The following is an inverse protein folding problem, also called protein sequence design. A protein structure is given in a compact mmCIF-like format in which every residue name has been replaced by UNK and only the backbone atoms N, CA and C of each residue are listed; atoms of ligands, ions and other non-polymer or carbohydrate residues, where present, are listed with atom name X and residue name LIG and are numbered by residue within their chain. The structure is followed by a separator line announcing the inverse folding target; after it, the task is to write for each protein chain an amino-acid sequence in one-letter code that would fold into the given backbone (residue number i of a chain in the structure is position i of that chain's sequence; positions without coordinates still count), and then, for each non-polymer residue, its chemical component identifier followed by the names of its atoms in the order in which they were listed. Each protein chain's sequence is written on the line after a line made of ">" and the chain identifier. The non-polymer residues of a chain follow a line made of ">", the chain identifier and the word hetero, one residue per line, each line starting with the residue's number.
data_IF_643191490534
#
_entry.id   IF_643191490534
#
_cell.length_a   1.000
_cell.length_b   1.000
_cell.length_c   1.000
_cell.angle_alpha   90.00
_cell.angle_beta   90.00
_cell.angle_gamma   90.00
#
_symmetry.space_group_name_H-M   'P 1'
#
loop_
_entity.id
_entity.type
_entity.pdbx_description
1 polymer ?
#
# COMPACT_ATOMS: atom_id res chain seq x y z
N UNK A 1 -6.48 1.90 27.13
CA UNK A 1 -6.15 0.78 28.04
C UNK A 1 -6.69 -0.24 28.34
N UNK A 2 -7.15 -1.37 28.17
CA UNK A 2 -8.33 -2.25 28.99
C UNK A 2 -7.41 -3.11 30.20
N UNK A 3 -7.70 -2.47 31.29
CA UNK A 3 -7.50 -2.76 32.80
C UNK A 3 -8.24 -3.41 33.35
N UNK A 4 -8.44 -4.76 33.52
CA UNK A 4 -9.46 -5.23 35.15
C UNK A 4 -8.56 -5.56 36.28
N UNK A 5 -9.11 -4.91 36.88
CA UNK A 5 -8.63 -4.69 38.48
C UNK A 5 -9.76 -4.85 39.14
N UNK A 6 -9.35 -5.29 40.82
CA UNK A 6 -10.52 -4.78 41.90
C UNK A 6 -9.97 -3.90 43.15
N UNK A 7 -11.21 -2.36 42.42
CA UNK A 7 -11.14 -1.45 43.31
C UNK A 7 -11.41 -1.72 44.66
N UNK A 8 -10.91 -1.18 46.06
CA UNK A 8 -10.99 -0.67 47.39
C UNK A 8 -11.68 0.19 47.72
N UNK A 9 -13.01 0.83 47.67
CA UNK A 9 -13.69 1.76 47.94
C UNK A 9 -13.84 2.05 49.29
N UNK A 10 -12.65 3.03 50.02
CA UNK A 10 -12.89 3.33 51.48
C UNK A 10 -12.93 4.72 52.02
N UNK A 11 -13.96 4.95 52.48
CA UNK A 11 -14.58 6.19 53.18
C UNK A 11 -15.25 6.61 54.24
N UNK A 12 -15.45 7.66 55.06
CA UNK A 12 -15.75 8.01 56.24
C UNK A 12 -16.55 9.20 55.98
N UNK A 13 -16.85 9.22 54.75
CA UNK A 13 -18.39 10.11 54.10
C UNK A 13 -18.02 12.19 53.55
N UNK A 14 -16.33 11.63 53.95
CA UNK A 14 -16.31 13.35 53.33
C UNK A 14 -14.73 13.34 51.77
N UNK A 15 -14.35 11.88 52.15
CA UNK A 15 -13.73 11.59 51.73
C UNK A 15 -13.43 10.08 50.57
N UNK A 16 -13.35 9.46 49.78
CA UNK A 16 -13.84 8.33 48.83
C UNK A 16 -12.36 8.15 48.27
N UNK A 17 -11.41 7.18 48.31
CA UNK A 17 -10.34 6.60 48.45
C UNK A 17 -10.49 5.55 47.27
N UNK A 18 -10.45 5.18 46.12
CA UNK A 18 -10.28 3.79 45.18
C UNK A 18 -9.16 3.82 45.11
N UNK A 19 -8.61 2.61 45.50
CA UNK A 19 -7.39 1.97 45.14
C UNK A 19 -7.82 0.46 44.40
N UNK A 20 -6.33 0.45 43.39
CA UNK A 20 -6.72 -0.45 42.80
C UNK A 20 -5.73 -1.44 43.30
N UNK A 21 -5.75 -2.69 44.00
CA UNK A 21 -5.21 -3.64 44.83
C UNK A 21 -4.16 -4.94 43.67
N UNK A 22 -5.01 -5.01 42.31
CA UNK A 22 -4.39 -5.33 41.50
C UNK A 22 -4.98 -4.93 39.84
N UNK A 23 -3.91 -4.59 38.67
CA UNK A 23 -4.57 -4.39 37.50
C UNK A 23 -4.15 -5.12 36.17
N UNK A 24 -4.39 -6.26 36.01
CA UNK A 24 -4.19 -6.86 34.91
C UNK A 24 -4.60 -6.31 33.72
N UNK A 25 -3.75 -6.40 32.43
CA UNK A 25 -4.05 -6.16 31.01
C UNK A 25 -5.04 -7.83 31.00
N UNK A 26 -5.84 -7.23 30.49
CA UNK A 26 -6.61 -9.03 29.83
C UNK A 26 -6.54 -9.52 28.58
N UNK A 27 -6.25 -8.50 27.62
CA UNK A 27 -6.13 -8.61 26.13
C UNK A 27 -5.23 -8.26 25.70
N UNK A 28 -4.34 -8.69 24.57
CA UNK A 28 -3.03 -8.20 23.89
C UNK A 28 -3.18 -6.90 23.55
N UNK A 29 -2.42 -6.01 23.66
CA UNK A 29 -1.96 -4.93 22.71
C UNK A 29 -1.69 -4.80 21.15
N UNK A 30 -2.05 -4.24 20.39
CA UNK A 30 -1.06 -4.25 18.96
C UNK A 30 -0.82 -2.40 19.02
N UNK A 31 0.03 -2.40 19.15
CA UNK A 31 0.61 -0.99 18.95
C UNK A 31 1.09 -0.68 17.36
N UNK A 32 0.69 0.24 16.80
CA UNK A 32 1.02 0.19 15.16
C UNK A 32 1.45 1.75 14.98
N UNK A 33 2.58 2.06 14.88
CA UNK A 33 3.56 3.39 14.73
C UNK A 33 3.08 3.72 13.62
N UNK A 34 2.80 5.03 13.41
CA UNK A 34 2.86 5.89 11.89
C UNK A 34 2.36 6.92 12.28
N UNK A 35 1.21 7.63 11.19
CA UNK A 35 1.62 9.38 11.45
C UNK A 35 0.91 10.09 12.44
N UNK A 36 1.73 10.88 13.48
CA UNK A 36 0.48 11.09 14.17
C UNK A 36 -0.61 12.15 14.30
N UNK A 37 -1.60 12.11 14.83
CA UNK A 37 -2.91 12.81 14.66
C UNK A 37 -3.69 12.27 13.70
N UNK A 38 -3.32 11.26 13.28
CA UNK A 38 -4.05 10.71 11.61
C UNK A 38 -5.38 9.31 12.32
N UNK A 39 -5.57 9.22 11.41
CA UNK A 39 -6.90 8.17 10.91
C UNK A 39 -6.17 7.02 10.39
N UNK A 40 -5.83 5.98 10.78
CA UNK A 40 -5.71 4.67 9.93
C UNK A 40 -6.87 3.74 10.31
N UNK A 41 -6.80 3.04 9.07
CA UNK A 41 -8.07 1.55 9.01
C UNK A 41 -6.91 0.53 9.27
N UNK A 42 -7.63 -0.60 10.34
CA UNK A 42 -7.04 -1.82 10.27
C UNK A 42 -7.90 -2.76 10.02
N UNK A 43 -7.33 -3.44 8.97
CA UNK A 43 -8.06 -4.66 8.64
C UNK A 43 -7.50 -5.86 9.06
N UNK A 44 -8.59 -6.49 9.82
CA UNK A 44 -8.22 -7.80 10.53
C UNK A 44 -8.37 -8.79 10.27
N UNK A 45 -8.11 -10.58 10.22
CA UNK A 45 -8.42 -11.86 10.18
C UNK A 45 -8.75 -12.15 11.26
N UNK A 46 -9.44 -13.04 11.69
CA UNK A 46 -9.40 -14.17 13.11
C UNK A 46 -9.15 -13.85 14.36
N UNK A 47 -10.00 -12.47 14.52
CA UNK A 47 -9.81 -11.14 15.52
C UNK A 47 -10.78 -11.01 16.80
N UNK A 48 -10.49 -11.44 17.72
CA UNK A 48 -11.66 -11.41 19.10
C UNK A 48 -11.41 -9.90 19.43
N UNK A 49 -12.24 -8.76 19.38
CA UNK A 49 -11.94 -7.78 19.98
C UNK A 49 -12.10 -7.64 21.39
N UNK A 50 -11.62 -6.96 22.22
CA UNK A 50 -11.35 -6.62 23.62
C UNK A 50 -13.15 -6.57 23.76
N UNK A 51 -13.66 -6.73 24.73
CA UNK A 51 -14.85 -6.63 25.11
C UNK A 51 -15.78 -7.96 24.90
N UNK A 52 -15.58 -8.56 23.46
CA UNK A 52 -16.13 -9.70 22.76
C UNK A 52 -15.85 -11.05 23.34
N UNK A 53 -16.58 -12.09 23.28
CA UNK A 53 -16.65 -13.33 22.99
C UNK A 53 -16.37 -13.58 21.51
N UNK A 54 -16.62 -12.98 20.91
CA UNK A 54 -17.04 -13.59 19.72
C UNK A 54 -15.32 -13.39 18.79
N UNK A 55 -15.17 -14.13 17.82
CA UNK A 55 -14.05 -14.07 16.97
C UNK A 55 -14.56 -13.54 15.76
N UNK A 56 -13.89 -12.55 15.00
CA UNK A 56 -14.52 -11.39 13.62
C UNK A 56 -13.80 -12.62 12.67
N UNK A 57 -14.12 -13.41 11.46
CA UNK A 57 -13.31 -13.71 10.73
C UNK A 57 -12.59 -12.81 9.73
N UNK A 58 -13.34 -11.48 9.55
CA UNK A 58 -12.70 -9.96 9.43
C UNK A 58 -13.25 -8.74 10.02
N UNK A 59 -12.29 -8.13 10.19
CA UNK A 59 -12.73 -6.95 11.41
C UNK A 59 -12.38 -5.48 10.08
N UNK A 60 -12.76 -4.63 10.38
CA UNK A 60 -12.26 -3.10 10.02
C UNK A 60 -12.38 -2.82 10.90
N UNK A 61 -11.50 -1.58 11.39
CA UNK A 61 -10.97 -0.82 12.40
C UNK A 61 -10.75 0.45 11.98
N UNK A 62 -11.56 1.54 12.86
CA UNK A 62 -10.78 2.99 12.12
C UNK A 62 -10.25 3.35 13.58
N UNK A 63 -8.43 3.62 13.39
CA UNK A 63 -8.02 3.98 14.85
C UNK A 63 -7.53 5.42 14.61
N UNK A 64 -7.47 6.41 15.78
CA UNK A 64 -6.48 7.56 15.62
C UNK A 64 -5.26 7.61 16.42
N UNK A 65 -4.03 7.84 15.62
CA UNK A 65 -2.68 7.85 16.69
C UNK A 65 -2.48 9.02 17.31
N UNK A 66 -2.01 8.86 18.54
CA UNK A 66 -1.44 10.00 19.49
C UNK A 66 -0.58 11.10 18.36
N UNK A 67 -0.62 12.10 19.44
CA UNK A 67 1.02 12.97 19.52
C UNK A 67 1.79 12.00 18.84
N UNK A 68 2.54 10.98 19.06
CA UNK A 68 3.55 10.17 19.09
C UNK A 68 3.47 9.37 18.20
N UNK A 69 2.16 9.21 17.25
CA UNK A 69 2.07 8.12 16.06
C UNK A 69 1.56 6.88 16.42
N UNK A 70 1.57 7.00 17.59
CA UNK A 70 1.04 5.34 17.92
C UNK A 70 -0.63 5.19 17.81
N UNK A 71 -1.45 4.86 17.46
CA UNK A 71 -2.44 3.85 17.56
C UNK A 71 -2.44 2.85 18.47
N UNK A 72 -3.38 1.96 18.65
CA UNK A 72 -3.63 0.83 19.45
C UNK A 72 -4.84 -0.11 19.10
N UNK A 73 -5.04 -1.45 19.19
CA UNK A 73 -5.75 -2.23 18.87
C UNK A 73 -5.85 -3.01 19.85
N UNK A 74 -7.06 -3.20 20.81
CA UNK A 74 -6.56 -4.69 21.44
C UNK A 74 -8.03 -5.84 21.55
N UNK A 75 -7.58 -7.00 21.74
CA UNK A 75 -7.59 -8.19 21.37
C UNK A 75 -6.96 -9.22 21.43
N UNK A 76 -7.75 -10.47 20.84
CA UNK A 76 -6.80 -11.65 20.80
C UNK A 76 -6.97 -11.81 19.33
N UNK A 77 -5.70 -12.49 18.75
CA UNK A 77 -5.27 -12.54 17.65
C UNK A 77 -4.65 -13.92 17.06
N UNK A 78 -5.39 -14.75 16.28
CA UNK A 78 -5.63 -16.43 16.51
C UNK A 78 -4.16 -16.80 16.07
N UNK A 79 -3.95 -17.63 15.40
CA UNK A 79 -2.50 -18.76 14.67
C UNK A 79 -2.97 -18.16 13.69
N UNK A 80 -2.11 -17.76 12.36
CA UNK A 80 -2.08 -16.97 10.77
C UNK A 80 -3.57 -15.88 10.75
N UNK A 81 -3.88 -15.05 12.18
CA UNK A 81 -4.34 -13.89 11.81
C UNK A 81 -3.25 -12.98 11.00
N UNK A 82 -4.04 -12.51 9.69
CA UNK A 82 -3.47 -11.05 9.47
C UNK A 82 -4.17 -10.05 9.67
N UNK A 83 -2.90 -8.95 9.79
CA UNK A 83 -3.60 -7.30 10.19
C UNK A 83 -3.10 -6.98 8.63
N UNK A 84 -4.00 -5.80 8.50
CA UNK A 84 -2.95 -5.11 7.46
C UNK A 84 -3.25 -3.41 7.40
N UNK A 85 -2.74 -2.90 7.67
CA UNK A 85 -2.89 -1.08 7.96
C UNK A 85 -2.77 -0.49 6.98
N UNK A 86 -3.85 0.21 6.91
CA UNK A 86 -4.04 1.27 5.57
C UNK A 86 -4.48 2.79 6.07
N UNK A 87 -3.86 3.48 5.55
CA UNK A 87 -3.70 5.11 5.46
C UNK A 87 -4.40 5.48 4.25
N UNK A 88 -5.90 5.99 4.29
CA UNK A 88 -6.24 6.54 2.62
C UNK A 88 -6.55 5.19 1.75
N UNK A 89 -6.99 4.64 2.59
CA UNK A 89 -7.10 2.65 1.45
C UNK A 89 -6.21 2.17 0.92
N UNK A 90 -4.57 2.64 1.45
CA UNK A 90 -3.85 1.86 0.76
C UNK A 90 -2.86 1.31 1.67
N UNK A 91 -2.86 0.03 1.67
CA UNK A 91 -2.35 -0.65 2.48
C UNK A 91 -0.52 -0.49 2.57
N UNK A 92 -0.30 -0.07 3.84
CA UNK A 92 0.87 0.60 4.18
C UNK A 92 1.67 -0.88 4.58
N UNK A 93 0.91 -2.11 5.37
CA UNK A 93 2.14 -3.02 5.58
C UNK A 93 0.98 -3.68 6.32
N UNK A 94 1.51 -5.12 6.29
CA UNK A 94 0.38 -6.19 6.61
C UNK A 94 1.69 -7.34 7.45
N UNK A 95 0.99 -7.94 8.08
CA UNK A 95 1.38 -8.80 9.33
C UNK A 95 0.51 -9.99 9.57
N UNK A 96 1.56 -11.22 9.41
CA UNK A 96 0.55 -12.39 9.90
C UNK A 96 1.15 -12.91 11.28
N UNK A 97 0.36 -13.06 12.27
CA UNK A 97 0.68 -13.37 13.55
C UNK A 97 0.83 -15.34 13.78
N UNK A 98 2.75 -15.39 13.74
CA UNK A 98 2.71 -17.05 13.71
C UNK A 98 2.33 -17.69 14.34
N UNK A 99 1.48 -17.68 15.69
CA UNK A 99 0.96 -18.00 16.91
C UNK A 99 -0.15 -16.54 17.44
N UNK A 100 -0.84 -17.25 17.96
CA UNK A 100 -1.90 -16.74 18.49
C UNK A 100 -1.17 -15.61 19.70
N UNK A 101 -1.93 -14.43 19.72
CA UNK A 101 -1.26 -13.75 20.91
C UNK A 101 -1.30 -13.55 22.21
N UNK A 102 -1.17 -13.85 23.40
CA UNK A 102 -0.85 -13.94 24.78
C UNK A 102 -1.84 -12.84 25.11
N UNK A 103 -2.26 -12.85 25.77
CA UNK A 103 -3.50 -12.12 26.98
C UNK A 103 -1.90 -11.30 27.65
N UNK A 104 -2.57 -9.91 27.67
CA UNK A 104 -1.71 -9.00 28.59
C UNK A 104 -0.31 -8.45 27.96
N UNK A 105 0.07 -9.43 26.75
CA UNK A 105 1.44 -9.09 26.18
C UNK A 105 1.31 -7.88 25.19
N UNK A 106 2.45 -6.97 24.55
CA UNK A 106 2.15 -5.58 23.89
C UNK A 106 2.95 -6.52 22.35
N UNK A 107 2.43 -6.03 21.13
CA UNK A 107 2.73 -6.58 20.13
C UNK A 107 2.66 -5.36 19.15
N UNK A 108 3.88 -5.11 18.44
CA UNK A 108 4.24 -3.96 17.35
C UNK A 108 4.50 -3.83 16.27
N UNK A 109 3.86 -3.18 15.32
CA UNK A 109 3.77 -3.05 14.42
C UNK A 109 4.23 -1.86 13.82
N UNK A 110 5.29 -2.07 12.39
CA UNK A 110 5.61 -0.20 12.17
C UNK A 110 4.70 -0.29 10.88
N UNK A 111 4.25 1.01 10.40
CA UNK A 111 3.30 1.50 9.49
C UNK A 111 3.97 3.23 9.24
N UNK A 112 4.95 3.45 9.72
CA UNK A 112 5.80 4.67 10.15
C UNK A 112 5.58 5.15 8.24
N UNK A 113 4.84 6.49 8.41
CA UNK A 113 5.22 7.53 7.04
C UNK A 113 6.30 8.45 7.42
N UNK A 114 7.11 8.46 6.35
CA UNK A 114 7.98 9.62 6.39
C UNK A 114 7.12 10.78 5.82
N UNK A 115 6.90 11.55 6.96
CA UNK A 115 6.27 13.02 6.60
C UNK A 115 6.78 13.76 6.84
N UNK A 116 7.60 14.65 6.31
CA UNK A 116 8.64 15.89 6.63
C UNK A 116 8.23 17.48 6.37
N UNK A 117 8.68 18.45 6.69
CA UNK A 117 8.26 19.78 6.38
C UNK A 117 9.69 20.43 5.31
N UNK A 118 10.34 19.36 5.62
CA UNK A 118 11.68 19.91 4.00
C UNK A 118 12.30 18.63 3.61
N UNK A 119 12.31 18.66 2.27
CA UNK A 119 12.99 17.67 1.79
C UNK A 119 14.57 16.78 1.81
N UNK A 120 15.23 18.08 2.90
CA UNK A 120 16.38 17.55 3.67
C UNK A 120 16.49 16.95 4.63
N UNK A 121 15.44 17.11 5.48
CA UNK A 121 14.40 16.12 6.38
C UNK A 121 14.52 14.44 6.15
N UNK A 122 13.37 14.66 4.82
CA UNK A 122 12.90 13.34 4.40
C UNK A 122 14.49 12.66 3.88
N UNK A 123 15.31 13.32 2.97
CA UNK A 123 16.55 12.27 2.48
C UNK A 123 17.50 12.28 3.85
N UNK A 124 17.40 12.52 5.20
CA UNK A 124 17.94 12.00 5.70
C UNK A 124 17.76 11.33 6.50
N UNK A 125 16.03 10.93 6.91
CA UNK A 125 15.71 9.80 7.54
C UNK A 125 15.69 8.55 6.60
N UNK A 126 15.17 8.29 5.20
CA UNK A 126 15.55 8.08 4.19
C UNK A 126 16.72 6.96 4.44
N UNK A 127 18.05 7.83 4.57
CA UNK A 127 19.75 7.45 4.67
C UNK A 127 19.46 6.80 5.56
N UNK A 128 19.25 7.47 7.07
CA UNK A 128 18.99 6.76 8.26
C UNK A 128 18.37 5.17 8.42
N UNK A 129 17.44 5.40 7.72
CA UNK A 129 16.68 3.32 7.48
C UNK A 129 17.70 2.68 6.95
N UNK A 130 17.81 3.44 5.54
CA UNK A 130 18.51 2.43 4.81
C UNK A 130 20.01 1.50 5.33
N UNK A 131 20.58 2.57 5.97
CA UNK A 131 21.85 2.37 6.78
C UNK A 131 21.58 1.30 7.82
N UNK A 132 20.13 1.32 8.10
CA UNK A 132 19.95 0.33 9.44
C UNK A 132 19.46 -1.10 8.60
N UNK A 133 19.35 -1.39 7.49
CA UNK A 133 18.74 -2.35 6.69
C UNK A 133 16.96 -1.95 6.46
N UNK A 134 16.16 -1.08 6.96
CA UNK A 134 15.36 -0.73 6.79
C UNK A 134 14.96 -0.50 5.41
N UNK A 135 14.79 -1.24 4.52
CA UNK A 135 14.55 -1.40 2.86
C UNK A 135 12.90 -0.52 2.47
N UNK A 136 12.30 -0.87 3.58
CA UNK A 136 10.68 -0.15 3.20
C UNK A 136 10.08 1.22 3.22
N UNK A 137 10.52 1.96 2.57
CA UNK A 137 10.39 3.14 2.11
C UNK A 137 8.93 3.81 2.59
N UNK A 138 8.12 4.45 3.17
CA UNK A 138 7.13 5.01 3.01
C UNK A 138 6.98 6.86 3.18
N UNK A 139 6.37 7.58 1.71
CA UNK A 139 7.00 8.71 2.09
C UNK A 139 4.97 9.13 2.19
N UNK A 140 4.84 10.57 2.56
CA UNK A 140 3.72 11.20 2.58
C UNK A 140 4.35 12.46 1.68
N UNK A 141 4.02 13.01 0.74
CA UNK A 141 3.98 14.04 -0.34
C UNK A 141 3.45 14.44 -0.34
N UNK A 142 3.22 15.59 -0.56
CA UNK A 142 2.36 16.94 -0.70
C UNK A 142 1.34 16.78 -2.43
N UNK A 143 0.63 16.87 -2.46
CA UNK A 143 -0.25 16.43 -3.83
C UNK A 143 0.56 17.40 -5.34
N UNK A 144 0.99 18.70 -5.04
CA UNK A 144 1.46 19.46 -5.57
C UNK A 144 3.26 19.30 -5.97
N UNK A 145 3.96 18.46 -5.08
CA UNK A 145 5.21 17.63 -4.90
C UNK A 145 5.99 18.47 -6.73
N UNK A 146 6.67 19.31 -6.14
CA UNK A 146 7.16 19.52 -7.63
C UNK A 146 8.25 18.16 -8.30
N UNK A 147 8.37 18.27 -9.59
CA UNK A 147 9.60 17.42 -10.15
C UNK A 147 10.62 17.13 -9.69
N UNK A 148 11.37 18.16 -9.09
CA UNK A 148 12.79 18.37 -8.73
C UNK A 148 12.64 18.13 -7.10
N UNK A 149 11.79 17.74 -6.47
CA UNK A 149 11.30 17.57 -5.18
C UNK A 149 11.49 15.86 -5.14
N UNK A 150 10.43 15.39 -6.06
CA UNK A 150 9.92 13.58 -5.92
C UNK A 150 11.49 13.54 -6.44
N UNK A 151 12.49 14.08 -7.69
CA UNK A 151 13.99 13.47 -7.62
C UNK A 151 14.98 13.78 -6.77
N UNK A 152 15.01 14.67 -6.21
CA UNK A 152 16.02 14.99 -4.98
C UNK A 152 15.89 13.48 -3.89
N UNK A 153 14.51 13.53 -3.56
CA UNK A 153 13.88 12.27 -2.92
C UNK A 153 14.56 11.12 -3.46
N UNK A 154 14.20 10.53 -4.19
CA UNK A 154 14.42 9.31 -5.34
C UNK A 154 15.87 9.19 -4.86
N UNK A 155 16.83 10.46 -5.57
CA UNK A 155 18.29 10.08 -6.12
C UNK A 155 18.81 10.11 -4.35
N UNK A 156 18.10 10.44 -3.54
CA UNK A 156 18.61 9.97 -1.78
C UNK A 156 18.23 8.83 -1.83
N UNK A 157 17.23 7.92 -1.92
CA UNK A 157 17.15 6.62 -2.00
C UNK A 157 18.19 5.60 -3.18
N UNK A 158 18.29 6.31 -3.98
CA UNK A 158 19.26 5.54 -4.94
C UNK A 158 20.68 5.82 -4.58
N UNK A 159 21.32 6.83 -3.61
CA UNK A 159 22.41 7.19 -3.37
C UNK A 159 22.47 5.82 -1.62
N UNK A 160 21.70 5.59 -1.17
CA UNK A 160 21.52 4.97 0.14
C UNK A 160 21.44 3.61 0.12
N UNK A 161 20.70 3.39 -1.00
CA UNK A 161 20.70 1.76 -1.12
C UNK A 161 21.77 1.14 -1.51
N UNK A 162 22.14 -0.03 -1.57
CA UNK A 162 22.90 -0.89 -2.40
C UNK A 162 22.78 -1.32 -2.99
N UNK A 163 23.87 -1.60 -4.16
CA UNK A 163 24.00 -0.99 -5.59
C UNK A 163 22.93 -2.57 -6.42
N UNK A 164 22.19 -1.84 -7.29
CA UNK A 164 21.83 -2.55 -7.75
C UNK A 164 20.59 -3.77 -8.14
N UNK A 165 20.07 -4.11 -7.07
CA UNK A 165 19.23 -5.23 -6.82
C UNK A 165 18.03 -5.31 -7.06
N UNK A 166 17.03 -4.43 -6.73
CA UNK A 166 15.58 -4.65 -6.75
C UNK A 166 15.65 -4.50 -4.66
N UNK A 167 16.35 -3.48 -3.96
CA UNK A 167 15.91 -4.28 -3.07
C UNK A 167 14.74 -3.44 -1.98
N UNK A 168 14.28 -2.31 -2.46
CA UNK A 168 13.54 -0.99 -2.19
C UNK A 168 12.16 -1.32 -2.29
N UNK A 169 11.43 -1.51 -1.08
CA UNK A 169 9.89 -1.18 -1.44
C UNK A 169 9.52 0.08 -1.09
N UNK A 170 9.09 0.96 -2.54
CA UNK A 170 8.47 2.12 -2.11
C UNK A 170 6.73 2.50 -1.87
N UNK A 171 6.40 2.96 -1.37
CA UNK A 171 5.09 3.45 -0.86
C UNK A 171 5.20 5.17 -0.91
N UNK A 172 4.31 5.94 -2.34
CA UNK A 172 4.47 7.00 -1.82
C UNK A 172 2.81 7.48 -2.22
N UNK A 173 2.21 8.31 -0.94
CA UNK A 173 1.22 8.82 -0.88
C UNK A 173 0.83 10.71 -0.76
N UNK A 174 -0.30 10.76 -1.45
CA UNK A 174 -0.44 12.27 -1.67
C UNK A 174 -0.02 12.47 -3.00
N UNK A 175 0.92 12.04 -4.03
CA UNK A 175 1.18 12.54 -5.28
C UNK A 175 -0.10 11.75 -6.31
N UNK A 176 -0.55 12.97 -6.97
CA UNK A 176 -1.57 12.53 -8.28
C UNK A 176 -0.98 12.30 -9.50
N UNK A 177 0.28 12.64 -9.47
CA UNK A 177 0.84 12.35 -11.09
C UNK A 177 2.17 11.70 -11.17
N UNK A 178 2.75 10.64 -11.53
CA UNK A 178 3.97 10.41 -11.74
C UNK A 178 4.20 10.82 -12.95
N UNK A 179 5.41 11.99 -12.69
CA UNK A 179 6.06 12.77 -14.25
C UNK A 179 6.40 11.91 -15.20
N UNK A 180 6.73 11.97 -16.15
CA UNK A 180 7.88 11.60 -17.52
C UNK A 180 9.19 10.90 -16.66
N UNK A 181 9.37 10.23 -17.10
CA UNK A 181 11.13 9.87 -16.93
C UNK A 181 11.37 9.11 -15.50
N UNK A 182 10.40 9.92 -14.11
CA UNK A 182 11.17 10.06 -12.82
C UNK A 182 12.13 8.64 -12.17
N UNK A 183 11.04 7.58 -12.16
CA UNK A 183 11.73 6.29 -12.14
C UNK A 183 12.74 6.15 -12.81
N UNK A 184 12.99 6.16 -13.82
CA UNK A 184 13.54 5.64 -15.32
C UNK A 184 14.76 4.92 -14.57
N UNK A 185 14.99 3.63 -14.94
CA UNK A 185 16.82 2.88 -14.56
C UNK A 185 16.82 3.25 -13.42
N UNK A 186 15.79 2.80 -12.30
CA UNK A 186 16.04 3.09 -10.97
C UNK A 186 16.17 1.44 -10.66
N UNK A 187 17.56 0.92 -10.48
CA UNK A 187 17.51 -0.61 -10.53
C UNK A 187 17.15 -1.21 -8.82
N UNK A 188 17.11 0.12 -7.71
CA UNK A 188 17.08 -0.76 -6.50
C UNK A 188 15.61 -1.06 -6.32
N UNK A 189 14.41 -0.34 -7.12
CA UNK A 189 13.27 -0.63 -6.93
C UNK A 189 12.72 -1.93 -7.18
N UNK A 190 12.40 -2.55 -6.15
CA UNK A 190 11.84 -4.37 -6.18
C UNK A 190 9.79 -3.89 -6.12
N UNK A 191 9.50 -2.74 -5.34
CA UNK A 191 8.19 -3.11 -5.24
C UNK A 191 7.50 -1.75 -5.38
N UNK A 192 6.20 -0.73 -5.83
CA UNK A 192 6.30 -0.08 -5.77
C UNK A 192 4.68 0.37 -5.13
N UNK A 193 3.78 0.93 -4.50
CA UNK A 193 2.48 1.67 -4.12
C UNK A 193 2.20 2.74 -4.22
N UNK A 194 1.19 3.12 -4.94
CA UNK A 194 1.02 4.50 -5.10
C UNK A 194 -0.41 4.73 -5.04
N UNK A 195 -1.08 4.79 -4.21
CA UNK A 195 -2.35 4.64 -4.14
C UNK A 195 -3.38 6.02 -4.79
N UNK A 196 -3.28 6.65 -4.75
CA UNK A 196 -3.39 8.03 -4.77
C UNK A 196 -3.55 8.52 -6.28
N UNK A 197 -2.55 7.67 -6.84
CA UNK A 197 -1.73 8.42 -8.29
C UNK A 197 -2.87 7.77 -9.32
N UNK A 198 -3.13 9.00 -10.07
CA UNK A 198 -4.41 8.93 -11.28
C UNK A 198 -3.82 8.59 -12.54
N UNK A 199 -2.43 9.18 -12.36
CA UNK A 199 -1.53 9.71 -13.66
C UNK A 199 -0.13 9.07 -13.86
N UNK A 200 -0.20 7.77 -14.62
CA UNK A 200 1.53 7.98 -15.35
C UNK A 200 2.03 8.17 -16.62
N UNK A 201 3.13 9.11 -16.50
CA UNK A 201 3.74 9.44 -17.37
C UNK A 201 4.64 8.56 -18.50
N UNK A 202 5.06 9.48 -19.55
CA UNK A 202 5.62 8.48 -20.25
C UNK A 202 6.83 8.11 -19.47
N UNK A 203 7.26 6.61 -20.08
CA UNK A 203 8.46 6.37 -19.57
C UNK A 203 8.70 6.31 -18.19
N UNK A 204 7.76 6.43 -17.36
CA UNK A 204 7.55 6.95 -15.70
C UNK A 204 8.73 5.76 -14.95
N UNK A 205 8.74 4.26 -16.12
CA UNK A 205 9.58 3.32 -14.77
C UNK A 205 10.07 2.42 -16.35
N UNK A 206 10.60 3.27 -17.21
CA UNK A 206 11.19 2.92 -18.15
C UNK A 206 12.85 1.99 -17.36
N UNK A 207 13.15 0.99 -18.19
CA UNK A 207 14.19 0.18 -17.46
C UNK A 207 14.31 -0.16 -16.20
N UNK A 208 13.41 -0.11 -15.48
CA UNK A 208 13.14 -0.51 -14.04
C UNK A 208 12.82 -2.01 -13.70
N UNK A 209 14.59 -2.35 -13.84
CA UNK A 209 14.41 -4.24 -14.52
C UNK A 209 14.22 -5.19 -13.30
N UNK A 210 14.61 -4.25 -11.92
CA UNK A 210 14.08 -5.15 -10.66
C UNK A 210 12.89 -5.14 -10.22
N UNK A 211 11.90 -3.99 -10.82
CA UNK A 211 10.56 -3.83 -10.37
C UNK A 211 9.67 -5.44 -11.10
N UNK A 212 9.23 -5.88 -9.48
CA UNK A 212 8.42 -6.92 -9.48
C UNK A 212 7.28 -6.68 -9.86
N UNK A 213 6.75 -5.72 -8.91
CA UNK A 213 4.99 -5.08 -8.36
C UNK A 213 4.91 -3.67 -8.57
N UNK A 214 3.85 -3.84 -9.00
CA UNK A 214 3.57 -2.41 -8.99
C UNK A 214 1.78 -2.00 -8.63
N UNK A 215 1.28 -1.06 -7.53
CA UNK A 215 0.13 -1.18 -6.95
C UNK A 215 -0.45 0.59 -7.06
N UNK A 216 -1.29 0.42 -8.04
CA UNK A 216 -1.84 2.29 -8.35
C UNK A 216 -3.27 2.17 -8.70
N UNK A 217 -4.23 1.23 -7.72
CA UNK A 217 -5.61 1.29 -7.73
C UNK A 217 -6.17 2.19 -7.81
N UNK A 218 -5.71 3.71 -7.84
CA UNK A 218 -6.69 4.64 -8.38
C UNK A 218 -6.14 5.42 -10.12
N UNK A 219 -5.16 4.24 -10.25
CA UNK A 219 -4.78 4.92 -12.00
C UNK A 219 -6.25 5.08 -12.87
N UNK A 220 -6.22 6.17 -13.58
CA UNK A 220 -7.25 6.15 -14.62
C UNK A 220 -6.43 6.77 -15.74
N UNK A 221 -5.02 6.91 -16.28
CA UNK A 221 -3.98 7.44 -17.08
C UNK A 221 -3.15 7.11 -17.33
N UNK A 222 -2.73 6.02 -18.32
CA UNK A 222 -1.68 5.23 -18.61
C UNK A 222 -0.58 5.94 -19.95
N UNK A 223 0.57 6.54 -20.00
CA UNK A 223 1.14 6.70 -21.16
C UNK A 223 2.03 5.91 -21.82
N UNK A 224 2.47 5.93 -22.97
CA UNK A 224 3.63 5.29 -23.55
C UNK A 224 5.08 5.33 -22.68
N UNK A 225 5.58 3.47 -22.94
CA UNK A 225 6.45 3.28 -22.40
C UNK A 225 6.21 3.24 -20.75
N UNK A 226 5.46 3.24 -20.35
CA UNK A 226 5.07 3.03 -18.95
C UNK A 226 6.35 2.60 -17.90
N UNK A 227 5.75 1.25 -18.48
CA UNK A 227 6.62 0.36 -17.91
C UNK A 227 7.57 -0.67 -18.80
N UNK A 228 8.00 0.24 -19.79
CA UNK A 228 8.89 -0.83 -20.84
C UNK A 228 10.02 -1.16 -20.24
N UNK A 229 10.77 -2.10 -20.70
CA UNK A 229 11.95 -2.59 -20.19
C UNK A 229 11.55 -3.22 -18.34
N UNK A 230 10.96 -3.03 -18.06
CA UNK A 230 10.65 -3.73 -16.87
C UNK A 230 10.85 -5.03 -16.95
N UNK A 231 12.08 -6.06 -16.90
CA UNK A 231 11.94 -6.93 -17.18
C UNK A 231 11.39 -8.16 -16.21
N UNK A 232 11.20 -7.95 -14.71
CA UNK A 232 11.00 -8.66 -13.92
C UNK A 232 9.43 -8.50 -13.24
N UNK A 233 9.02 -7.52 -13.98
CA UNK A 233 7.63 -6.78 -13.73
C UNK A 233 6.60 -7.81 -13.71
N UNK A 234 5.85 -8.60 -12.66
CA UNK A 234 5.46 -9.84 -12.48
C UNK A 234 3.64 -9.51 -11.75
N UNK A 235 3.61 -8.79 -11.41
CA UNK A 235 2.54 -8.42 -10.70
C UNK A 235 1.94 -7.07 -11.07
N UNK A 236 0.90 -6.40 -11.41
CA UNK A 236 0.12 -4.97 -11.39
C UNK A 236 -1.32 -4.62 -11.01
N UNK A 237 -1.15 -3.67 -10.09
CA UNK A 237 -3.02 -3.50 -10.08
C UNK A 237 -3.36 -1.88 -10.35
N UNK A 238 -3.99 -1.76 -11.36
CA UNK A 238 -4.46 -0.97 -11.83
C UNK A 238 -5.75 -0.38 -11.59
N UNK A 239 -6.48 0.81 -11.40
CA UNK A 239 -7.61 1.52 -11.08
C UNK A 239 -8.28 1.34 -12.31
N UNK A 240 -9.38 1.53 -12.60
CA UNK A 240 -9.71 2.24 -13.98
C UNK A 240 -9.49 2.60 -15.00
N UNK A 241 -9.02 2.19 -15.74
CA UNK A 241 -8.37 3.06 -17.16
C UNK A 241 -9.40 3.82 -17.92
N UNK A 242 -9.49 5.05 -17.84
CA UNK A 242 -10.03 5.78 -18.51
C UNK A 242 -9.58 6.76 -19.98
N UNK A 243 -7.96 6.60 -19.90
CA UNK A 243 -7.18 6.57 -21.21
C UNK A 243 -6.00 5.81 -20.98
N UNK A 244 -5.33 5.23 -22.23
CA UNK A 244 -4.11 4.78 -22.56
C UNK A 244 -3.84 5.42 -23.83
N UNK A 245 -2.45 5.61 -24.01
CA UNK A 245 -1.92 6.42 -25.43
C UNK A 245 -2.13 5.31 -26.11
N UNK A 246 -2.54 6.53 -27.48
CA UNK A 246 -2.36 5.22 -28.91
C UNK A 246 -1.37 4.91 -29.28
N UNK A 247 0.20 5.13 -28.57
CA UNK A 247 1.44 4.46 -28.60
C UNK A 247 1.65 3.62 -27.37
N UNK A 248 0.33 2.94 -27.07
CA UNK A 248 0.08 2.40 -25.87
C UNK A 248 0.75 1.07 -26.28
N UNK A 249 1.12 0.52 -27.37
CA UNK A 249 2.20 -0.50 -27.49
C UNK A 249 3.42 -0.67 -27.27
N UNK A 250 4.08 0.35 -26.33
CA UNK A 250 5.21 -0.06 -26.16
C UNK A 250 5.02 0.44 -24.50
N UNK A 251 4.15 0.20 -23.93
CA UNK A 251 3.87 0.16 -22.19
C UNK A 251 4.65 -0.76 -21.57
N UNK A 252 4.32 -2.16 -22.27
CA UNK A 252 4.89 -3.21 -21.72
C UNK A 252 6.28 -3.95 -22.61
N UNK A 253 6.46 -3.02 -23.38
CA UNK A 253 7.51 -3.51 -24.14
C UNK A 253 8.87 -4.17 -23.29
N UNK A 254 9.54 -5.49 -23.69
CA UNK A 254 10.61 -5.57 -22.69
C UNK A 254 9.95 -6.71 -21.41
N UNK A 255 8.34 -6.58 -21.29
CA UNK A 255 7.85 -6.89 -19.98
C UNK A 255 7.40 -8.39 -20.22
N UNK A 256 7.34 -9.27 -19.27
CA UNK A 256 7.19 -10.86 -19.10
C UNK A 256 5.63 -10.79 -18.00
N UNK A 257 4.95 -10.07 -18.25
CA UNK A 257 3.84 -9.83 -16.93
C UNK A 257 3.36 -11.09 -16.79
N UNK A 258 2.76 -11.60 -15.84
CA UNK A 258 2.44 -12.77 -15.03
C UNK A 258 1.22 -12.52 -14.71
N UNK A 259 1.17 -11.90 -13.92
CA UNK A 259 -0.72 -11.56 -13.16
C UNK A 259 -0.89 -9.98 -13.31
N UNK A 260 -2.29 -9.65 -13.61
CA UNK A 260 -2.70 -8.38 -13.40
C UNK A 260 -3.90 -8.36 -12.48
N UNK A 261 -3.75 -7.87 -11.60
CA UNK A 261 -5.40 -7.22 -10.98
C UNK A 261 -6.05 -5.80 -11.50
N UNK A 262 -7.04 -5.81 -11.88
CA UNK A 262 -7.90 -4.59 -12.39
C UNK A 262 -8.68 -4.38 -11.36
N UNK A 263 -8.82 -3.31 -11.19
CA UNK A 263 -10.22 -2.43 -10.32
C UNK A 263 -10.88 -1.89 -11.33
N UNK A 264 -12.04 -2.17 -11.92
CA UNK A 264 -12.83 -1.79 -12.59
C UNK A 264 -14.70 -1.13 -12.17
N UNK A 265 -14.61 -0.59 -12.70
CA UNK A 265 -16.24 0.36 -12.89
C UNK A 265 -17.54 -1.46 -13.52
N UNK A 266 -18.55 -1.23 -12.76
CA UNK A 266 -19.59 -2.15 -13.79
C UNK A 266 -19.55 -2.23 -15.48
N UNK A 267 -19.55 -0.57 -15.93
CA UNK A 267 -19.42 -0.22 -16.88
C UNK A 267 -18.32 -1.07 -17.73
N UNK A 268 -17.06 -0.55 -17.27
CA UNK A 268 -16.03 -1.41 -17.45
C UNK A 268 -15.87 -3.00 -17.43
N UNK A 269 -16.68 -3.48 -17.01
CA UNK A 269 -16.97 -5.50 -16.94
C UNK A 269 -17.38 -5.54 -18.15
N UNK A 270 -18.58 -4.74 -18.44
CA UNK A 270 -18.85 -5.10 -19.62
C UNK A 270 -18.52 -5.00 -20.35
N UNK A 271 -17.40 -3.73 -21.21
CA UNK A 271 -16.84 -3.55 -21.96
C UNK A 271 -15.37 -4.94 -22.44
N UNK A 272 -15.04 -5.21 -21.06
CA UNK A 272 -14.32 -6.06 -20.93
C UNK A 272 -14.71 -7.54 -21.50
N UNK A 273 -15.98 -7.61 -21.17
CA UNK A 273 -16.65 -9.11 -21.18
C UNK A 273 -17.52 -9.09 -23.17
N UNK A 274 -18.03 -8.30 -23.27
CA UNK A 274 -18.01 -8.34 -24.41
C UNK A 274 -16.92 -7.60 -25.96
N UNK A 275 -15.90 -7.91 -25.67
CA UNK A 275 -14.69 -7.60 -26.27
C UNK A 275 -14.44 -6.43 -27.09
N UNK A 276 -15.21 -5.33 -26.77
CA UNK A 276 -14.75 -3.98 -26.73
C UNK A 276 -13.76 -3.47 -25.99
N UNK A 277 -13.04 -3.79 -25.25
CA UNK A 277 -12.43 -3.93 -23.94
C UNK A 277 -11.47 -2.11 -24.42
N UNK A 278 -11.69 -1.29 -23.52
CA UNK A 278 -11.22 0.08 -23.25
C UNK A 278 -9.85 -0.13 -23.71
N UNK A 279 -9.08 -1.31 -23.17
CA UNK A 279 -8.17 -1.42 -23.20
C UNK A 279 -7.59 -1.81 -24.28
N UNK A 280 -8.63 -2.24 -25.32
CA UNK A 280 -7.82 -2.95 -27.02
C UNK A 280 -8.66 -1.56 -28.15
N UNK A 281 -9.74 -0.87 -27.20
CA UNK A 281 -10.16 0.10 -28.29
C UNK A 281 -9.65 0.78 -29.08
N UNK A 282 -8.63 1.69 -28.13
CA UNK A 282 -7.86 2.76 -28.71
C UNK A 282 -6.86 2.44 -29.67
N UNK A 283 -6.64 0.94 -29.42
CA UNK A 283 -5.80 0.79 -30.87
C UNK A 283 -6.77 -0.38 -31.94
N UNK A 284 -7.27 0.66 -32.94
CA UNK A 284 -7.86 -0.54 -33.90
C UNK A 284 -7.10 -1.61 -34.61
N UNK A 285 -5.84 -1.40 -34.56
CA UNK A 285 -4.37 -2.44 -35.13
C UNK A 285 -4.65 -3.61 -33.94
N UNK A 286 -4.65 -3.61 -32.74
CA UNK A 286 -4.03 -4.25 -31.73
C UNK A 286 -5.28 -4.69 -31.00
N UNK A 287 -6.58 -5.27 -31.23
CA UNK A 287 -7.50 -5.51 -30.57
C UNK A 287 -7.00 -7.12 -31.33
N UNK A 288 -6.50 -7.99 -30.78
CA UNK A 288 -6.27 -9.02 -31.14
C UNK A 288 -7.56 -9.76 -32.39
N UNK A 289 -7.43 -10.29 -33.11
CA UNK A 289 -8.17 -10.56 -34.66
C UNK A 289 -9.55 -11.02 -34.11
N UNK A 290 -9.65 -11.32 -32.69
CA UNK A 290 -10.90 -12.35 -32.00
C UNK A 290 -11.71 -11.23 -30.75
N UNK A 291 -11.08 -9.73 -30.13
CA UNK A 291 -11.02 -9.24 -29.14
C UNK A 291 -11.61 -9.88 -27.73
N UNK A 292 -11.57 -11.07 -27.99
CA UNK A 292 -11.91 -11.85 -26.50
C UNK A 292 -11.15 -12.66 -25.69
N UNK A 293 -10.07 -12.27 -25.89
CA UNK A 293 -9.24 -12.93 -25.53
C UNK A 293 -8.80 -12.12 -23.48
N UNK A 294 -9.04 -13.27 -22.81
CA UNK A 294 -9.18 -12.23 -21.11
C UNK A 294 -8.13 -12.63 -20.43
N UNK A 295 -6.77 -12.98 -21.12
CA UNK A 295 -5.37 -12.78 -21.08
C UNK A 295 -4.57 -11.77 -22.39
N UNK A 296 -5.15 -11.29 -23.17
CA UNK A 296 -4.74 -9.96 -23.28
C UNK A 296 -5.21 -8.18 -22.67
N UNK A 297 -4.49 -7.63 -22.19
CA UNK A 297 -4.41 -6.00 -21.53
C UNK A 297 -3.30 -5.51 -22.67
N UNK A 298 -4.03 -4.01 -22.75
CA UNK A 298 -3.49 -3.19 -23.91
C UNK A 298 -2.36 -3.78 -24.96
N UNK A 299 -3.35 -4.85 -25.75
CA UNK A 299 -2.72 -5.29 -27.08
C UNK A 299 -1.34 -6.02 -26.59
N UNK A 300 -1.06 -6.86 -25.39
CA UNK A 300 -0.42 -7.28 -24.93
C UNK A 300 -1.28 -9.21 -24.48
N UNK A 301 -0.15 -9.75 -25.13
CA UNK A 301 -0.67 -11.25 -25.02
C UNK A 301 0.17 -11.84 -23.82
N UNK A 302 0.00 -13.53 -23.56
CA UNK A 302 0.60 -13.95 -22.17
C UNK A 302 0.52 -14.09 -20.48
N UNK A 303 -0.52 -13.07 -20.60
CA UNK A 303 -1.13 -12.89 -19.34
C UNK A 303 -1.14 -14.55 -18.63
N UNK A 304 -0.59 -14.36 -17.17
CA UNK A 304 -1.35 -16.31 -16.67
C UNK A 304 -1.97 -15.57 -16.11
N UNK A 305 -2.75 -14.65 -15.64
CA UNK A 305 -3.98 -13.92 -14.78
C UNK A 305 -4.53 -12.59 -15.63
N UNK A 306 -5.83 -12.22 -15.56
CA UNK A 306 -6.35 -11.24 -15.41
C UNK A 306 -7.34 -11.15 -14.30
N UNK A 307 -7.43 -10.64 -13.18
CA UNK A 307 -8.46 -10.83 -11.90
C UNK A 307 -9.19 -9.29 -11.88
N UNK A 308 -10.49 -9.32 -12.07
CA UNK A 308 -10.88 -8.08 -12.77
C UNK A 308 -11.97 -7.96 -10.87
N UNK A 309 -11.75 -6.85 -10.14
CA UNK A 309 -12.37 -6.30 -8.65
C UNK A 309 -13.08 -4.92 -9.23
N UNK A 310 -14.59 -5.17 -9.28
CA UNK A 310 -15.95 -4.24 -9.10
C UNK A 310 -15.74 -3.24 -7.74
N UNK A 311 -15.69 -1.88 -7.83
CA UNK A 311 -15.56 -1.15 -6.55
C UNK A 311 -16.95 -0.98 -6.98
N UNK A 312 -17.62 -1.46 -5.93
CA UNK A 312 -19.18 -1.33 -5.57
C UNK A 312 -19.78 0.25 -5.37
N UNK A 313 -20.25 0.50 -5.78
CA UNK A 313 -20.88 2.29 -5.57
C UNK A 313 -21.55 2.84 -4.46
#
# INVERSE_FOLDING_TARGET
>A
EYIEGKAIITGNGETITVSFAEATRKYSRLRIATLPNEQITVDTEYFTPAGSSDMEQKGNYTLTSDEKGNAYLYGTFENNSEVTVKYREAALTTYTFSQATESAKSYALDATVISANSIDEIKDVIAQKIAKGEMNIRLNLSSDAGIDEIRAILDAICNAAPDDQGTIDLTIIGIKTIPKEIFAGMLQLKSVKMPDVKEIKECAFWGCEYLTTVEVPSLNRLYSGAFAECERLSKLTFGPLDYADELSMRIFDGVTIKNIDLILSEYQKEMIETASSIYTANDRDYAGSDGHNSKEFLGYENFKSITCRYTVE
#
